data_IF_703614309415
#
_entry.id   IF_703614309415
#
_cell.length_a   1.000
_cell.length_b   1.000
_cell.length_c   1.000
_cell.angle_alpha   90.00
_cell.angle_beta   90.00
_cell.angle_gamma   90.00
#
_symmetry.space_group_name_H-M   'P 1'
#
loop_
_entity.id
_entity.type
_entity.pdbx_description
1 polymer ?
2 non-polymer ?
3 water ?
#
# COMPACT_ATOMS: atom_id res chain seq x y z
N UNK A 9 0.75 -23.28 9.14
CA UNK A 9 1.47 -22.07 9.55
C UNK A 9 1.09 -20.83 8.73
N UNK A 10 0.49 -19.86 9.39
CA UNK A 10 0.04 -18.65 8.72
C UNK A 10 1.22 -17.82 8.21
N UNK A 11 2.31 -17.82 8.95
CA UNK A 11 3.48 -17.05 8.56
C UNK A 11 4.03 -17.59 7.25
N UNK A 12 4.07 -18.91 7.09
CA UNK A 12 4.52 -19.53 5.85
C UNK A 12 3.62 -19.24 4.68
N UNK A 13 2.31 -19.32 4.93
CA UNK A 13 1.34 -18.97 3.91
C UNK A 13 1.53 -17.52 3.49
N UNK A 14 1.72 -16.62 4.46
CA UNK A 14 1.86 -15.18 4.18
C UNK A 14 3.05 -14.94 3.29
N UNK A 15 4.19 -15.55 3.63
CA UNK A 15 5.46 -15.39 2.93
C UNK A 15 5.48 -16.09 1.58
N UNK A 16 4.67 -17.13 1.45
CA UNK A 16 4.52 -17.85 0.18
C UNK A 16 3.74 -17.08 -0.86
N UNK A 17 2.81 -16.23 -0.44
CA UNK A 17 1.99 -15.50 -1.40
C UNK A 17 2.90 -14.69 -2.29
N UNK A 18 2.63 -14.69 -3.58
CA UNK A 18 3.48 -14.01 -4.57
C UNK A 18 2.87 -12.73 -5.16
N UNK A 19 3.71 -11.82 -5.63
CA UNK A 19 3.24 -10.66 -6.37
C UNK A 19 3.99 -10.48 -7.69
N UNK A 20 3.35 -10.74 -8.81
CA UNK A 20 3.94 -10.39 -10.10
C UNK A 20 4.95 -11.36 -10.67
N UNK A 21 5.47 -12.26 -9.86
CA UNK A 21 6.50 -13.20 -10.29
C UNK A 21 6.74 -14.18 -9.16
N UNK A 22 7.01 -15.44 -9.50
CA UNK A 22 7.16 -16.50 -8.49
C UNK A 22 8.31 -16.26 -7.56
N UNK A 23 9.27 -15.47 -7.99
CA UNK A 23 10.41 -15.18 -7.10
C UNK A 23 10.28 -13.85 -6.37
N UNK A 24 9.07 -13.29 -6.35
CA UNK A 24 8.88 -11.97 -5.72
C UNK A 24 7.73 -12.12 -4.72
N UNK A 25 8.04 -12.29 -3.43
CA UNK A 25 6.91 -12.45 -2.49
C UNK A 25 6.01 -11.20 -2.43
N UNK A 26 4.72 -11.38 -2.19
CA UNK A 26 3.80 -10.27 -1.93
C UNK A 26 4.36 -9.35 -0.85
N UNK A 27 4.95 -9.90 0.21
CA UNK A 27 5.46 -9.05 1.28
C UNK A 27 6.59 -8.16 0.78
N UNK A 28 7.44 -8.68 -0.10
CA UNK A 28 8.51 -7.90 -0.69
C UNK A 28 7.91 -6.74 -1.49
N UNK A 29 6.90 -7.01 -2.30
CA UNK A 29 6.31 -5.94 -3.04
C UNK A 29 5.61 -4.91 -2.11
N UNK A 30 5.01 -5.38 -1.03
CA UNK A 30 4.32 -4.47 -0.10
C UNK A 30 5.34 -3.54 0.57
N UNK A 31 6.48 -4.10 0.95
CA UNK A 31 7.49 -3.31 1.60
C UNK A 31 8.17 -2.34 0.63
N UNK A 32 8.32 -2.77 -0.64
CA UNK A 32 8.90 -1.93 -1.72
C UNK A 32 8.01 -0.70 -1.91
N UNK A 33 6.72 -0.97 -2.00
CA UNK A 33 5.71 0.06 -2.23
C UNK A 33 5.73 1.07 -1.04
N UNK A 34 5.77 0.57 0.18
CA UNK A 34 5.89 1.42 1.37
C UNK A 34 7.14 2.25 1.31
N UNK A 35 8.22 1.66 0.82
CA UNK A 35 9.51 2.36 0.82
C UNK A 35 9.46 3.49 -0.18
N UNK A 36 8.87 3.21 -1.34
CA UNK A 36 8.67 4.24 -2.34
C UNK A 36 7.85 5.38 -1.71
N UNK A 37 6.77 5.02 -1.05
CA UNK A 37 5.85 5.98 -0.46
C UNK A 37 6.61 6.88 0.53
N UNK A 38 7.38 6.27 1.40
CA UNK A 38 8.06 7.02 2.42
C UNK A 38 9.11 7.96 1.76
N UNK A 39 9.82 7.43 0.78
CA UNK A 39 10.86 8.19 0.11
C UNK A 39 10.26 9.39 -0.62
N UNK A 40 9.14 9.18 -1.29
CA UNK A 40 8.60 10.33 -2.00
C UNK A 40 7.94 11.32 -1.02
N UNK A 41 7.33 10.85 0.07
CA UNK A 41 6.75 11.79 1.05
C UNK A 41 7.87 12.65 1.65
N UNK A 42 9.08 12.07 1.80
CA UNK A 42 10.19 12.86 2.34
C UNK A 42 10.63 13.97 1.37
N UNK A 43 10.45 13.73 0.07
CA UNK A 43 10.86 14.70 -0.93
C UNK A 43 9.78 15.73 -1.23
N UNK A 44 8.57 15.53 -0.72
CA UNK A 44 7.45 16.45 -1.02
C UNK A 44 7.67 17.80 -0.33
N UNK A 45 7.04 18.86 -0.85
CA UNK A 45 7.25 20.15 -0.15
C UNK A 45 6.77 20.14 1.28
N UNK A 46 7.36 21.04 2.09
CA UNK A 46 6.95 21.13 3.50
C UNK A 46 5.42 21.35 3.64
N UNK A 47 4.80 22.13 2.76
CA UNK A 47 3.34 22.29 2.82
C UNK A 47 2.65 20.95 2.68
N UNK A 48 3.18 20.09 1.82
CA UNK A 48 2.54 18.78 1.62
C UNK A 48 2.70 17.95 2.89
N UNK A 49 3.90 17.89 3.44
CA UNK A 49 4.09 17.07 4.64
C UNK A 49 3.29 17.56 5.82
N UNK A 50 3.13 18.86 5.93
CA UNK A 50 2.34 19.44 7.01
C UNK A 50 0.86 19.01 6.90
N UNK A 51 0.35 18.94 5.68
CA UNK A 51 -1.02 18.43 5.47
C UNK A 51 -1.17 16.98 6.00
N UNK A 52 -0.16 16.11 5.77
CA UNK A 52 -0.26 14.76 6.30
C UNK A 52 -0.28 14.80 7.83
N UNK A 53 0.53 15.67 8.42
CA UNK A 53 0.62 15.75 9.87
C UNK A 53 -0.73 16.14 10.40
N UNK A 54 -1.37 17.11 9.71
CA UNK A 54 -2.68 17.59 10.11
C UNK A 54 -3.78 16.58 9.80
N UNK A 55 -3.59 15.83 8.73
CA UNK A 55 -4.60 14.81 8.37
C UNK A 55 -4.78 13.80 9.48
N UNK A 56 -3.69 13.40 10.10
CA UNK A 56 -3.75 12.22 10.97
C UNK A 56 -3.50 12.53 12.46
N UNK A 57 -3.32 13.82 12.79
CA UNK A 57 -3.04 14.24 14.15
C UNK A 57 -1.78 13.60 14.69
N UNK A 58 -0.76 13.48 13.85
CA UNK A 58 0.50 12.89 14.27
C UNK A 58 1.65 13.81 14.00
N UNK A 59 2.73 13.74 14.81
CA UNK A 59 3.96 14.42 14.39
C UNK A 59 4.29 13.98 13.00
N UNK A 60 4.90 14.88 12.26
CA UNK A 60 5.14 14.64 10.85
C UNK A 60 5.78 13.27 10.55
N UNK A 61 6.78 12.87 11.35
CA UNK A 61 7.50 11.62 11.15
C UNK A 61 6.58 10.38 11.26
N UNK A 62 5.70 10.40 12.26
CA UNK A 62 4.73 9.34 12.48
C UNK A 62 3.67 9.36 11.40
N UNK A 63 3.28 10.55 10.96
CA UNK A 63 2.21 10.67 9.96
C UNK A 63 2.69 10.00 8.66
N UNK A 64 3.96 10.25 8.32
CA UNK A 64 4.51 9.76 7.07
C UNK A 64 4.70 8.23 7.13
N UNK A 65 5.14 7.71 8.26
CA UNK A 65 5.26 6.25 8.43
C UNK A 65 3.89 5.59 8.31
N UNK A 66 2.87 6.20 8.91
CA UNK A 66 1.51 5.67 8.83
C UNK A 66 1.01 5.61 7.36
N UNK A 67 1.23 6.69 6.60
CA UNK A 67 0.76 6.76 5.23
C UNK A 67 1.51 5.75 4.39
N UNK A 68 2.81 5.65 4.61
CA UNK A 68 3.65 4.68 3.86
C UNK A 68 3.19 3.24 4.09
N UNK A 69 2.89 2.90 5.34
CA UNK A 69 2.42 1.54 5.70
C UNK A 69 1.07 1.23 5.01
N UNK A 70 0.19 2.22 5.02
CA UNK A 70 -1.13 2.08 4.42
C UNK A 70 -0.96 1.80 2.92
N UNK A 71 -0.10 2.58 2.29
CA UNK A 71 0.12 2.47 0.86
C UNK A 71 0.78 1.10 0.54
N UNK A 72 1.63 0.63 1.42
CA UNK A 72 2.19 -0.69 1.23
C UNK A 72 1.12 -1.77 1.18
N UNK A 73 -0.01 -1.57 1.87
CA UNK A 73 -1.04 -2.60 1.93
C UNK A 73 -1.97 -2.58 0.72
N UNK A 74 -1.70 -1.76 -0.28
CA UNK A 74 -2.61 -1.65 -1.43
C UNK A 74 -2.86 -3.00 -2.12
N UNK A 75 -1.90 -3.92 -2.04
CA UNK A 75 -2.09 -5.25 -2.68
C UNK A 75 -2.39 -6.37 -1.72
N UNK A 76 -2.86 -6.03 -0.53
CA UNK A 76 -3.27 -7.06 0.39
C UNK A 76 -4.37 -8.00 -0.24
N UNK A 77 -5.23 -7.48 -1.09
CA UNK A 77 -6.20 -8.30 -1.83
C UNK A 77 -5.62 -9.52 -2.58
N UNK A 78 -4.32 -9.48 -2.93
CA UNK A 78 -3.65 -10.62 -3.60
C UNK A 78 -3.38 -11.82 -2.68
N UNK A 79 -3.52 -11.61 -1.37
CA UNK A 79 -3.32 -12.66 -0.40
C UNK A 79 -4.62 -13.47 -0.28
N UNK A 80 -4.92 -14.14 -1.37
CA UNK A 80 -6.16 -14.90 -1.53
C UNK A 80 -5.87 -16.01 -2.58
N UNK A 81 -6.47 -17.22 -2.42
CA UNK A 81 -6.22 -18.28 -3.41
C UNK A 81 -6.59 -17.89 -4.83
N UNK A 82 -7.51 -16.95 -5.00
CA UNK A 82 -7.84 -16.45 -6.32
C UNK A 82 -6.65 -15.89 -7.11
N UNK A 83 -5.68 -15.29 -6.43
CA UNK A 83 -4.55 -14.65 -7.13
C UNK A 83 -3.23 -15.39 -7.00
N UNK A 84 -3.26 -16.56 -6.39
CA UNK A 84 -2.06 -17.34 -6.19
C UNK A 84 -2.17 -18.68 -6.95
N UNK A 85 -1.07 -19.42 -7.10
CA UNK A 85 -1.04 -20.65 -7.92
C UNK A 85 -1.65 -21.85 -7.23
N UNK A 107 -14.55 -13.48 -12.09
CA UNK A 107 -13.37 -12.66 -11.83
C UNK A 107 -13.68 -11.28 -11.24
N UNK A 108 -12.81 -10.85 -10.34
CA UNK A 108 -12.98 -9.57 -9.69
C UNK A 108 -11.59 -9.09 -9.37
N UNK A 109 -11.34 -7.79 -9.57
CA UNK A 109 -9.97 -7.28 -9.48
C UNK A 109 -9.47 -7.40 -8.07
N UNK A 110 -8.15 -7.59 -7.91
CA UNK A 110 -7.60 -7.74 -6.58
C UNK A 110 -7.91 -6.54 -5.66
N UNK A 111 -8.13 -5.35 -6.22
CA UNK A 111 -8.38 -4.17 -5.38
C UNK A 111 -9.68 -4.24 -4.63
N UNK A 112 -10.65 -4.98 -5.19
CA UNK A 112 -11.92 -5.17 -4.52
C UNK A 112 -11.69 -5.95 -3.22
N UNK A 113 -10.87 -6.99 -3.31
CA UNK A 113 -10.48 -7.74 -2.11
C UNK A 113 -9.70 -6.87 -1.16
N UNK A 114 -8.82 -6.05 -1.73
CA UNK A 114 -8.05 -5.16 -0.84
C UNK A 114 -9.03 -4.33 -0.02
N UNK A 115 -10.04 -3.75 -0.68
CA UNK A 115 -11.00 -2.94 0.04
C UNK A 115 -11.74 -3.74 1.11
N UNK A 116 -12.28 -4.91 0.77
CA UNK A 116 -12.97 -5.74 1.78
C UNK A 116 -12.09 -6.09 2.94
N UNK A 117 -10.83 -6.42 2.67
CA UNK A 117 -9.95 -6.88 3.73
C UNK A 117 -9.58 -5.70 4.64
N UNK A 118 -9.25 -4.57 4.00
CA UNK A 118 -8.76 -3.47 4.78
C UNK A 118 -9.88 -2.87 5.63
N UNK A 119 -11.13 -2.97 5.18
CA UNK A 119 -12.23 -2.40 5.93
C UNK A 119 -12.26 -3.03 7.32
N UNK A 120 -12.09 -4.36 7.34
CA UNK A 120 -12.11 -5.12 8.59
C UNK A 120 -10.83 -4.90 9.40
N UNK A 121 -9.70 -5.09 8.74
CA UNK A 121 -8.38 -5.12 9.38
C UNK A 121 -7.97 -3.78 9.98
N UNK A 122 -8.30 -2.69 9.30
CA UNK A 122 -7.98 -1.36 9.83
C UNK A 122 -8.88 -1.04 11.03
N UNK A 123 -10.12 -1.53 11.04
CA UNK A 123 -10.94 -1.39 12.25
C UNK A 123 -10.38 -2.22 13.45
N UNK A 124 -9.88 -3.44 13.19
CA UNK A 124 -9.24 -4.27 14.22
C UNK A 124 -7.97 -3.61 14.74
N UNK A 125 -7.31 -2.82 13.90
CA UNK A 125 -6.14 -2.11 14.41
C UNK A 125 -6.52 -0.89 15.23
N UNK A 126 -7.79 -0.52 15.27
CA UNK A 126 -8.22 0.58 16.10
C UNK A 126 -8.73 1.80 15.34
N UNK A 127 -8.65 1.86 14.02
CA UNK A 127 -9.21 3.03 13.33
C UNK A 127 -10.74 3.03 13.43
N UNK A 128 -11.35 4.22 13.67
CA UNK A 128 -12.81 4.34 13.70
C UNK A 128 -13.44 3.94 12.37
N UNK A 129 -14.67 3.45 12.44
CA UNK A 129 -15.37 2.89 11.29
C UNK A 129 -15.26 3.70 10.02
N UNK A 130 -15.66 4.95 10.08
CA UNK A 130 -15.76 5.74 8.85
C UNK A 130 -14.40 5.97 8.18
N UNK A 131 -13.39 6.29 8.98
CA UNK A 131 -12.04 6.45 8.44
C UNK A 131 -11.56 5.17 7.82
N UNK A 132 -11.84 4.03 8.44
CA UNK A 132 -11.46 2.74 7.88
C UNK A 132 -12.15 2.47 6.55
N UNK A 133 -13.45 2.69 6.50
CA UNK A 133 -14.16 2.46 5.26
C UNK A 133 -13.62 3.33 4.11
N UNK A 134 -13.36 4.59 4.40
CA UNK A 134 -12.85 5.50 3.37
C UNK A 134 -11.47 5.15 2.92
N UNK A 135 -10.57 4.80 3.84
CA UNK A 135 -9.21 4.44 3.44
C UNK A 135 -9.23 3.16 2.61
N UNK A 136 -10.10 2.24 2.98
CA UNK A 136 -10.10 0.95 2.30
C UNK A 136 -10.46 1.18 0.82
N UNK A 137 -11.45 2.01 0.58
CA UNK A 137 -11.82 2.37 -0.79
C UNK A 137 -10.69 3.13 -1.49
N UNK A 138 -9.97 4.00 -0.76
CA UNK A 138 -8.82 4.71 -1.35
C UNK A 138 -7.76 3.77 -1.89
N UNK A 139 -7.61 2.64 -1.21
CA UNK A 139 -6.58 1.69 -1.58
C UNK A 139 -7.16 0.54 -2.41
N UNK A 140 -8.43 0.65 -2.80
CA UNK A 140 -9.12 -0.41 -3.54
C UNK A 140 -8.93 -0.34 -5.06
N UNK A 141 -9.92 -0.84 -5.80
CA UNK A 141 -9.77 -1.09 -7.23
C UNK A 141 -10.07 0.09 -8.08
N UNK A 142 -10.74 1.11 -7.55
CA UNK A 142 -11.30 2.12 -8.46
C UNK A 142 -10.89 3.53 -8.07
N UNK A 143 -9.61 3.67 -7.74
CA UNK A 143 -8.98 4.95 -7.49
C UNK A 143 -9.84 5.78 -6.59
N UNK A 144 -10.14 5.16 -5.47
CA UNK A 144 -10.85 5.78 -4.39
C UNK A 144 -12.34 5.65 -4.44
N UNK A 145 -12.92 5.18 -5.55
CA UNK A 145 -14.37 5.02 -5.53
C UNK A 145 -14.67 3.60 -5.02
N UNK A 146 -15.66 3.45 -4.12
CA UNK A 146 -15.88 2.14 -3.46
C UNK A 146 -16.46 1.07 -4.38
N UNK A 147 -16.05 -0.16 -4.17
CA UNK A 147 -16.56 -1.26 -4.98
C UNK A 147 -18.08 -1.34 -4.89
N UNK A 148 -18.72 -1.75 -6.00
CA UNK A 148 -20.18 -1.80 -6.05
C UNK A 148 -20.69 -3.10 -5.43
N UNK A 149 -22.01 -3.22 -5.31
CA UNK A 149 -22.61 -4.41 -4.68
C UNK A 149 -22.25 -5.68 -5.37
N UNK A 150 -22.30 -5.73 -6.71
CA UNK A 150 -22.09 -6.98 -7.42
C UNK A 150 -20.66 -7.42 -7.13
N UNK A 151 -19.70 -6.50 -7.23
CA UNK A 151 -18.26 -6.87 -7.06
C UNK A 151 -18.06 -7.50 -5.69
N UNK A 152 -18.63 -6.89 -4.67
CA UNK A 152 -18.46 -7.38 -3.34
C UNK A 152 -19.19 -8.72 -3.11
N UNK A 153 -20.38 -8.90 -3.73
CA UNK A 153 -21.00 -10.23 -3.79
C UNK A 153 -20.06 -11.26 -4.40
N UNK A 154 -19.52 -10.99 -5.58
CA UNK A 154 -18.63 -11.98 -6.21
C UNK A 154 -17.50 -12.34 -5.26
N UNK A 155 -16.80 -11.31 -4.76
CA UNK A 155 -15.63 -11.55 -3.89
C UNK A 155 -16.00 -12.39 -2.68
N UNK A 156 -17.05 -12.02 -1.99
CA UNK A 156 -17.43 -12.77 -0.80
C UNK A 156 -17.69 -14.26 -1.12
N UNK A 157 -18.11 -14.54 -2.36
CA UNK A 157 -18.34 -15.92 -2.84
C UNK A 157 -17.08 -16.75 -2.77
N UNK A 158 -15.96 -16.13 -3.16
CA UNK A 158 -14.67 -16.78 -3.02
C UNK A 158 -14.30 -16.91 -1.56
N UNK A 159 -14.54 -15.86 -0.80
CA UNK A 159 -14.01 -15.84 0.53
C UNK A 159 -14.66 -17.00 1.31
N UNK A 160 -15.91 -17.33 0.98
CA UNK A 160 -16.63 -18.29 1.81
C UNK A 160 -16.03 -19.68 1.75
N UNK A 161 -15.43 -20.00 0.61
CA UNK A 161 -14.81 -21.30 0.40
C UNK A 161 -13.29 -21.39 0.57
N UNK A 162 -12.61 -20.29 0.91
CA UNK A 162 -11.14 -20.35 1.04
C UNK A 162 -10.77 -20.97 2.37
N UNK A 163 -9.62 -21.62 2.42
CA UNK A 163 -9.08 -22.11 3.68
C UNK A 163 -8.97 -20.94 4.65
N UNK A 164 -9.46 -21.12 5.89
CA UNK A 164 -9.44 -20.10 6.96
C UNK A 164 -8.06 -19.54 7.29
N UNK A 165 -7.02 -20.32 7.07
CA UNK A 165 -5.68 -19.84 7.34
C UNK A 165 -5.38 -18.56 6.55
N UNK A 166 -5.99 -18.39 5.38
CA UNK A 166 -5.79 -17.21 4.56
C UNK A 166 -6.18 -15.94 5.32
N UNK A 167 -7.28 -16.00 6.07
CA UNK A 167 -7.67 -14.83 6.86
C UNK A 167 -6.61 -14.50 7.88
N UNK A 168 -6.03 -15.53 8.44
CA UNK A 168 -4.98 -15.28 9.44
C UNK A 168 -3.70 -14.77 8.78
N UNK A 169 -3.33 -15.34 7.62
CA UNK A 169 -2.15 -14.87 6.91
C UNK A 169 -2.25 -13.35 6.54
N UNK A 170 -3.45 -12.91 6.18
CA UNK A 170 -3.58 -11.50 5.83
C UNK A 170 -3.46 -10.57 7.06
N UNK A 171 -3.88 -11.02 8.23
CA UNK A 171 -3.65 -10.21 9.42
C UNK A 171 -2.17 -10.17 9.75
N UNK A 172 -1.51 -11.30 9.54
CA UNK A 172 -0.06 -11.40 9.75
C UNK A 172 0.70 -10.40 8.87
N UNK A 173 0.32 -10.34 7.61
CA UNK A 173 1.00 -9.46 6.67
C UNK A 173 0.75 -7.99 7.04
N UNK A 174 -0.46 -7.64 7.38
CA UNK A 174 -0.73 -6.25 7.75
C UNK A 174 0.14 -5.86 8.95
N UNK A 175 0.17 -6.71 9.97
CA UNK A 175 0.98 -6.46 11.15
C UNK A 175 2.48 -6.40 10.78
N UNK A 176 2.94 -7.22 9.84
CA UNK A 176 4.35 -7.22 9.49
C UNK A 176 4.75 -5.87 8.86
N UNK A 177 3.92 -5.34 7.97
CA UNK A 177 4.24 -4.06 7.35
C UNK A 177 4.21 -2.93 8.37
N UNK A 178 3.15 -2.86 9.18
CA UNK A 178 3.09 -1.79 10.20
C UNK A 178 4.31 -1.82 11.11
N UNK A 179 4.69 -3.03 11.53
CA UNK A 179 5.87 -3.15 12.39
C UNK A 179 7.14 -2.78 11.66
N UNK A 180 7.35 -3.22 10.41
CA UNK A 180 8.58 -2.82 9.72
C UNK A 180 8.68 -1.31 9.49
N UNK A 181 7.55 -0.65 9.29
CA UNK A 181 7.61 0.80 9.05
C UNK A 181 7.64 1.64 10.32
N UNK A 182 7.42 1.01 11.47
CA UNK A 182 7.32 1.76 12.72
C UNK A 182 6.12 2.67 12.72
N UNK A 183 5.04 2.26 12.05
CA UNK A 183 3.87 3.12 11.89
C UNK A 183 3.04 3.18 13.14
N UNK A 184 2.74 4.40 13.62
CA UNK A 184 1.78 4.54 14.72
C UNK A 184 0.34 4.61 14.20
N UNK A 185 -0.63 4.38 15.08
CA UNK A 185 -2.05 4.56 14.77
C UNK A 185 -2.36 6.02 15.06
N UNK A 186 -3.14 6.69 14.22
CA UNK A 186 -3.56 8.08 14.55
C UNK A 186 -4.44 8.13 15.79
N UNK A 187 -4.35 9.21 16.57
CA UNK A 187 -5.22 9.38 17.73
C UNK A 187 -6.68 9.42 17.30
N UNK A 194 -11.69 11.21 9.33
CA UNK A 194 -10.63 11.46 8.35
C UNK A 194 -11.17 12.33 7.24
N UNK A 195 -10.62 13.51 7.05
CA UNK A 195 -11.17 14.39 6.00
C UNK A 195 -10.99 13.84 4.58
N UNK A 196 -11.96 14.11 3.69
CA UNK A 196 -11.88 13.57 2.34
C UNK A 196 -10.50 13.81 1.67
N UNK A 197 -9.96 15.02 1.75
CA UNK A 197 -8.61 15.27 1.20
C UNK A 197 -7.47 14.37 1.75
N UNK A 198 -7.56 13.98 3.01
CA UNK A 198 -6.54 13.12 3.63
C UNK A 198 -6.60 11.76 2.93
N UNK A 199 -7.80 11.27 2.72
CA UNK A 199 -7.99 9.94 2.09
C UNK A 199 -7.57 9.93 0.62
N UNK A 200 -7.89 11.01 -0.08
CA UNK A 200 -7.50 11.19 -1.48
C UNK A 200 -5.95 11.36 -1.60
N UNK A 201 -5.32 12.03 -0.65
CA UNK A 201 -3.87 12.10 -0.65
C UNK A 201 -3.25 10.70 -0.55
N UNK A 202 -3.79 9.83 0.29
CA UNK A 202 -3.29 8.45 0.34
C UNK A 202 -3.57 7.67 -0.96
N UNK A 203 -4.78 7.82 -1.47
CA UNK A 203 -5.14 7.20 -2.76
C UNK A 203 -4.12 7.53 -3.85
N UNK A 204 -3.81 8.82 -4.02
CA UNK A 204 -2.93 9.23 -5.12
C UNK A 204 -1.53 8.70 -4.88
N UNK A 205 -1.11 8.72 -3.62
CA UNK A 205 0.23 8.27 -3.28
C UNK A 205 0.36 6.77 -3.59
N UNK A 206 -0.67 6.00 -3.30
CA UNK A 206 -0.58 4.53 -3.46
C UNK A 206 -0.49 4.19 -4.94
N UNK A 207 -1.26 4.91 -5.73
CA UNK A 207 -1.23 4.74 -7.16
C UNK A 207 0.18 5.01 -7.74
N UNK A 208 0.78 6.11 -7.34
CA UNK A 208 2.15 6.39 -7.77
C UNK A 208 3.14 5.34 -7.24
N UNK A 209 3.07 5.04 -5.96
CA UNK A 209 4.13 4.21 -5.36
C UNK A 209 4.03 2.79 -5.89
N UNK A 210 2.81 2.34 -6.09
CA UNK A 210 2.57 0.99 -6.64
C UNK A 210 3.16 0.87 -8.03
N UNK A 211 3.01 1.92 -8.80
CA UNK A 211 3.60 1.95 -10.11
C UNK A 211 5.11 1.91 -10.11
N UNK A 212 5.75 2.74 -9.29
CA UNK A 212 7.19 2.69 -9.22
C UNK A 212 7.63 1.26 -8.80
N UNK A 213 7.08 0.76 -7.69
CA UNK A 213 7.58 -0.48 -7.10
C UNK A 213 7.32 -1.70 -7.98
N UNK A 214 6.37 -1.56 -8.90
CA UNK A 214 5.94 -2.67 -9.75
C UNK A 214 6.90 -2.86 -10.92
N UNK A 215 7.87 -1.96 -11.08
CA UNK A 215 8.78 -2.04 -12.21
C UNK A 215 10.04 -2.83 -11.81
N UNK A 216 10.22 -4.06 -12.36
CA UNK A 216 11.39 -4.86 -11.92
C UNK A 216 12.74 -4.28 -12.32
N UNK A 217 12.76 -3.37 -13.28
CA UNK A 217 14.02 -2.68 -13.59
C UNK A 217 14.41 -1.76 -12.43
N UNK A 218 13.43 -1.31 -11.64
CA UNK A 218 13.72 -0.44 -10.50
C UNK A 218 13.83 -1.24 -9.22
N UNK A 219 12.99 -2.27 -9.12
CA UNK A 219 12.88 -3.10 -7.92
C UNK A 219 12.98 -4.59 -8.31
N UNK A 220 14.20 -5.09 -8.46
CA UNK A 220 14.45 -6.43 -9.01
C UNK A 220 13.84 -7.55 -8.17
N UNK A 221 13.36 -8.62 -8.82
CA UNK A 221 12.75 -9.73 -8.09
C UNK A 221 13.86 -10.50 -7.41
N UNK A 222 13.55 -11.18 -6.29
CA UNK A 222 14.50 -12.12 -5.72
C UNK A 222 15.14 -11.61 -4.46
N UNK A 223 14.65 -10.48 -3.96
CA UNK A 223 15.14 -10.01 -2.67
C UNK A 223 14.29 -10.67 -1.60
N UNK A 224 14.91 -11.07 -0.50
CA UNK A 224 14.21 -11.82 0.53
C UNK A 224 13.70 -10.90 1.63
N UNK A 225 12.37 -10.76 1.76
CA UNK A 225 11.77 -9.83 2.73
C UNK A 225 11.88 -10.29 4.16
N UNK A 226 12.34 -11.52 4.39
CA UNK A 226 12.55 -11.94 5.78
C UNK A 226 13.76 -11.22 6.37
N UNK A 227 14.64 -10.71 5.53
CA UNK A 227 15.89 -10.16 6.02
C UNK A 227 15.68 -8.82 6.71
N UNK A 228 16.44 -8.61 7.76
CA UNK A 228 16.41 -7.37 8.53
C UNK A 228 16.81 -6.18 7.70
N UNK A 229 17.69 -6.38 6.75
CA UNK A 229 18.17 -5.23 6.00
C UNK A 229 17.27 -4.89 4.79
N UNK A 230 16.15 -5.60 4.65
CA UNK A 230 15.35 -5.45 3.43
C UNK A 230 14.85 -4.03 3.24
N UNK A 231 14.40 -3.39 4.31
CA UNK A 231 13.75 -2.09 4.16
C UNK A 231 14.82 -1.08 3.80
N UNK A 232 16.00 -1.16 4.42
CA UNK A 232 17.08 -0.22 4.10
C UNK A 232 17.44 -0.33 2.65
N UNK A 233 17.52 -1.55 2.15
CA UNK A 233 17.88 -1.73 0.75
C UNK A 233 16.71 -1.24 -0.17
N UNK A 234 15.46 -1.52 0.20
CA UNK A 234 14.30 -1.04 -0.58
C UNK A 234 14.25 0.50 -0.63
N UNK A 235 14.59 1.18 0.48
CA UNK A 235 14.67 2.66 0.52
C UNK A 235 15.75 3.21 -0.41
N UNK A 236 16.89 2.52 -0.48
CA UNK A 236 17.94 2.92 -1.42
C UNK A 236 17.46 2.75 -2.85
N UNK A 237 16.76 1.66 -3.13
CA UNK A 237 16.29 1.42 -4.46
C UNK A 237 15.24 2.50 -4.76
N UNK A 238 14.40 2.80 -3.78
CA UNK A 238 13.33 3.80 -3.97
C UNK A 238 13.99 5.15 -4.36
N UNK A 239 15.11 5.45 -3.71
CA UNK A 239 15.74 6.75 -3.93
C UNK A 239 16.30 6.78 -5.34
N UNK A 240 16.92 5.69 -5.76
CA UNK A 240 17.48 5.63 -7.10
C UNK A 240 16.38 5.69 -8.14
N UNK A 241 15.27 5.03 -7.89
CA UNK A 241 14.18 4.99 -8.87
C UNK A 241 13.62 6.40 -9.03
N UNK A 242 13.38 7.07 -7.91
CA UNK A 242 12.75 8.41 -7.99
C UNK A 242 13.67 9.39 -8.72
N UNK A 243 14.96 9.26 -8.48
CA UNK A 243 15.94 10.01 -9.27
C UNK A 243 15.78 9.73 -10.76
N UNK A 244 15.82 8.46 -11.16
CA UNK A 244 15.67 8.12 -12.58
C UNK A 244 14.37 8.67 -13.17
N UNK A 245 13.26 8.52 -12.46
CA UNK A 245 11.95 8.86 -13.01
C UNK A 245 11.91 10.35 -13.27
N UNK A 246 12.75 11.09 -12.57
CA UNK A 246 12.77 12.54 -12.72
C UNK A 246 13.62 13.05 -13.88
N UNK A 247 14.46 12.20 -14.47
CA UNK A 247 15.36 12.62 -15.55
C UNK A 247 14.55 13.25 -16.66
N UNK A 248 15.20 14.14 -17.42
CA UNK A 248 14.54 14.90 -18.50
C UNK A 248 13.75 14.04 -19.53
N UNK A 249 14.20 12.82 -19.82
CA UNK A 249 13.55 11.96 -20.84
C UNK A 249 12.36 11.19 -20.29
N UNK A 250 12.12 11.28 -18.99
CA UNK A 250 10.96 10.65 -18.39
C UNK A 250 9.97 11.74 -17.99
N UNK A 251 10.32 12.50 -16.95
CA UNK A 251 9.45 13.56 -16.42
C UNK A 251 9.49 14.84 -17.27
N UNK A 252 8.28 15.32 -17.60
CA UNK A 252 8.09 16.46 -18.50
C UNK A 252 7.24 17.56 -17.86
N UNK A 253 6.54 17.25 -16.78
CA UNK A 253 5.81 18.27 -16.01
C UNK A 253 5.47 17.64 -14.68
N UNK A 254 4.69 18.32 -13.86
CA UNK A 254 4.30 17.74 -12.59
C UNK A 254 2.78 17.56 -12.53
N UNK A 255 2.34 16.53 -11.81
CA UNK A 255 0.94 16.27 -11.55
C UNK A 255 0.67 16.77 -10.18
N UNK A 256 -0.25 17.71 -10.03
CA UNK A 256 -0.63 18.18 -8.70
C UNK A 256 -1.98 17.54 -8.38
N UNK A 257 -2.05 16.80 -7.28
CA UNK A 257 -3.30 16.11 -6.87
C UNK A 257 -3.43 16.36 -5.39
N UNK A 258 -4.55 16.94 -4.93
CA UNK A 258 -4.89 17.00 -3.50
C UNK A 258 -3.72 17.52 -2.66
N UNK A 259 -3.05 18.52 -3.17
CA UNK A 259 -2.00 19.19 -2.40
C UNK A 259 -0.68 18.44 -2.37
N UNK A 260 -0.49 17.42 -3.21
CA UNK A 260 0.80 16.74 -3.28
C UNK A 260 1.18 16.63 -4.73
N UNK A 261 2.44 16.31 -4.99
CA UNK A 261 3.02 16.43 -6.32
C UNK A 261 3.74 15.16 -6.77
N UNK A 262 3.55 14.86 -8.05
CA UNK A 262 4.21 13.68 -8.64
C UNK A 262 4.80 14.13 -9.97
N UNK A 263 5.90 13.51 -10.41
CA UNK A 263 6.34 13.72 -11.79
C UNK A 263 5.29 13.21 -12.81
N UNK A 264 5.07 14.02 -13.85
CA UNK A 264 4.19 13.64 -14.94
C UNK A 264 5.07 13.06 -16.03
N UNK A 265 4.84 11.78 -16.29
CA UNK A 265 5.72 10.94 -17.10
C UNK A 265 5.14 10.85 -18.51
X LIG B 1 1.04 -3.52 -6.49
#
# INVERSE_FOLDING_TARGET
>A
MSHHHHHHSMAALALWAKSGNPFHPLLAHMLDTAAVALAVLRMEPPRTRALYAEDWGLPEEGALAWAAALVGLHDLGKASPVFQAGWEEGKERVQRAGLPFGELLDWVAHGVFTELFLRRLLKEKGLPERAANDLAAALGAHHGFPANAEEKSRARRHLRTEDPLWKEARRWLLEEVFRRLGAPLPPSQGNGEARPEAVLRVMALASFADWVASDPSLFPYGRDPRRGDYLKEALRLAQEALNRLGWPAFAKAQRREFGELFPYI
>B hetero
1 NI NI
#
